data_IF_996158861296
#
_entry.id   IF_996158861296
#
_cell.length_a   1.000
_cell.length_b   1.000
_cell.length_c   1.000
_cell.angle_alpha   90.00
_cell.angle_beta   90.00
_cell.angle_gamma   90.00
#
_symmetry.space_group_name_H-M   'P 1'
#
loop_
_entity.id
_entity.type
_entity.pdbx_description
1 polymer ?
#
# COMPACT_ATOMS: atom_id res chain seq x y z
N UNK A 1 78.91 22.41 11.33
CA UNK A 1 79.51 21.70 12.61
C UNK A 1 78.63 21.82 13.63
N UNK A 2 77.38 21.34 14.06
CA UNK A 2 76.98 20.81 14.77
C UNK A 2 76.68 22.10 16.15
N UNK A 3 75.34 22.05 17.23
CA UNK A 3 74.95 23.00 17.56
C UNK A 3 73.43 23.38 18.03
N UNK A 4 73.34 22.01 18.66
CA UNK A 4 71.98 21.97 19.38
C UNK A 4 70.74 23.01 19.59
N UNK A 5 69.53 22.62 18.86
CA UNK A 5 68.59 23.21 19.77
C UNK A 5 67.55 22.86 20.32
N UNK A 6 67.99 22.67 21.72
CA UNK A 6 67.09 21.95 22.81
C UNK A 6 65.90 22.30 22.87
N UNK A 7 65.02 21.19 22.44
CA UNK A 7 63.59 21.73 22.79
C UNK A 7 62.81 20.80 23.99
N UNK A 8 62.38 21.45 24.66
CA UNK A 8 62.23 21.20 26.08
C UNK A 8 60.30 20.13 26.16
N UNK A 9 60.87 18.94 26.47
CA UNK A 9 59.34 18.30 26.84
C UNK A 9 58.74 18.21 27.18
N UNK A 10 57.82 19.20 27.75
CA UNK A 10 56.97 18.82 28.89
C UNK A 10 56.03 17.62 28.86
N UNK A 11 56.98 16.91 30.36
CA UNK A 11 56.33 15.76 31.02
C UNK A 11 54.51 15.40 31.32
N UNK A 12 53.86 16.74 31.30
CA UNK A 12 52.92 17.05 32.15
C UNK A 12 51.54 16.13 30.88
N UNK A 13 51.45 15.86 30.28
CA UNK A 13 50.55 16.21 28.85
C UNK A 13 50.35 14.12 28.88
N UNK A 14 51.45 13.65 29.12
CA UNK A 14 51.16 11.82 28.91
C UNK A 14 50.48 11.69 30.14
N UNK A 15 50.09 12.35 31.33
CA UNK A 15 49.35 11.77 32.31
C UNK A 15 47.83 11.71 32.42
N UNK A 16 47.71 12.62 31.37
CA UNK A 16 46.20 12.77 31.51
C UNK A 16 45.44 11.78 30.19
N UNK A 17 46.28 11.44 29.48
CA UNK A 17 45.67 10.76 28.57
C UNK A 17 45.55 8.88 29.11
N UNK A 18 46.25 8.82 30.15
CA UNK A 18 45.98 7.52 30.85
C UNK A 18 44.85 7.00 31.23
N UNK A 19 44.47 8.48 32.38
CA UNK A 19 43.42 8.49 33.11
C UNK A 19 42.02 7.82 32.63
N UNK A 20 41.74 8.65 30.93
CA UNK A 20 40.39 8.20 30.36
C UNK A 20 40.54 6.81 29.67
N UNK A 21 42.07 5.88 29.48
CA UNK A 21 41.89 4.78 28.70
C UNK A 21 41.35 3.53 29.76
N UNK A 22 40.78 3.68 31.06
CA UNK A 22 40.80 2.61 32.20
C UNK A 22 39.17 2.39 32.18
N UNK A 23 38.76 3.03 31.95
CA UNK A 23 36.74 2.94 31.64
C UNK A 23 36.09 2.05 30.55
N UNK A 24 36.67 2.42 29.45
CA UNK A 24 36.62 1.46 28.34
C UNK A 24 36.55 -0.24 27.75
N UNK A 25 37.48 -0.66 28.73
CA UNK A 25 37.40 -2.26 28.71
C UNK A 25 36.27 -3.71 29.44
N UNK A 26 34.95 -2.44 29.67
CA UNK A 26 34.01 -3.72 29.71
C UNK A 26 33.22 -3.84 28.74
N UNK A 27 33.75 -5.01 28.24
CA UNK A 27 32.73 -5.55 27.05
C UNK A 27 31.14 -5.92 27.22
N UNK A 28 30.83 -5.34 26.18
CA UNK A 28 29.19 -4.54 26.32
C UNK A 28 28.35 -5.67 26.07
N UNK A 29 29.06 -7.09 25.61
CA UNK A 29 28.62 -8.11 25.42
C UNK A 29 29.01 -9.41 27.03
N UNK A 30 28.49 -8.80 27.83
CA UNK A 30 28.64 -10.10 28.69
C UNK A 30 27.04 -10.25 29.31
N UNK A 31 27.17 -11.45 28.79
CA UNK A 31 26.18 -12.55 28.91
C UNK A 31 25.42 -12.16 30.52
N UNK A 32 24.20 -12.24 29.93
CA UNK A 32 23.33 -12.03 31.66
C UNK A 32 23.18 -13.09 32.42
N UNK A 33 23.70 -12.87 33.72
CA UNK A 33 23.15 -14.12 34.69
C UNK A 33 21.99 -15.03 34.39
N UNK A 34 21.87 -16.26 33.69
CA UNK A 34 20.21 -17.04 34.07
C UNK A 34 20.06 -17.12 35.96
N UNK A 35 18.79 -16.94 35.71
CA UNK A 35 18.11 -17.15 36.42
C UNK A 35 17.76 -18.96 37.23
N UNK A 36 18.27 -19.23 38.16
CA UNK A 36 18.15 -20.65 38.09
C UNK A 36 16.73 -21.25 38.67
N UNK A 37 15.71 -20.24 38.60
CA UNK A 37 14.40 -20.79 39.24
C UNK A 37 13.51 -20.86 37.96
N UNK A 38 14.39 -20.45 36.70
CA UNK A 38 13.18 -20.51 35.58
C UNK A 38 13.31 -21.70 34.92
N UNK A 39 11.80 -22.60 34.57
CA UNK A 39 11.83 -23.53 33.92
C UNK A 39 12.33 -23.40 32.69
N UNK A 40 13.40 -22.43 32.19
CA UNK A 40 14.40 -22.74 30.69
C UNK A 40 15.79 -22.42 31.07
N UNK A 41 15.95 -22.22 32.05
CA UNK A 41 17.38 -22.37 32.93
C UNK A 41 18.27 -23.24 32.36
N UNK A 42 18.19 -24.49 32.32
CA UNK A 42 19.04 -25.53 31.66
C UNK A 42 19.45 -25.37 30.24
N UNK A 43 18.08 -25.18 30.03
CA UNK A 43 17.98 -24.98 28.11
C UNK A 43 18.93 -23.86 27.95
N UNK A 44 18.46 -22.81 28.92
CA UNK A 44 19.54 -21.38 28.16
C UNK A 44 20.95 -21.66 28.54
N UNK A 45 21.45 -22.50 29.53
CA UNK A 45 22.97 -22.67 29.96
C UNK A 45 23.46 -23.55 29.01
N UNK A 46 22.61 -24.27 28.50
CA UNK A 46 23.38 -25.53 27.56
C UNK A 46 23.47 -24.42 26.09
N UNK A 47 22.91 -23.69 25.61
CA UNK A 47 22.72 -22.92 24.68
C UNK A 47 23.26 -21.60 24.60
N UNK A 48 23.89 -21.04 25.73
CA UNK A 48 25.06 -20.16 26.01
C UNK A 48 26.28 -21.04 26.33
N UNK A 49 26.55 -22.26 26.44
CA UNK A 49 27.40 -22.75 26.60
C UNK A 49 28.11 -23.43 24.47
N UNK A 50 27.11 -23.32 23.75
CA UNK A 50 27.30 -23.66 22.60
C UNK A 50 28.08 -22.48 21.60
N UNK A 51 28.76 -22.84 20.97
CA UNK A 51 29.55 -21.59 20.02
C UNK A 51 28.51 -22.10 18.80
N UNK A 52 27.83 -21.00 18.61
CA UNK A 52 27.60 -21.46 17.17
C UNK A 52 28.23 -21.23 16.04
N UNK A 53 28.09 -21.91 15.01
CA UNK A 53 28.86 -21.40 13.52
C UNK A 53 28.72 -20.34 13.12
N UNK A 54 29.97 -19.54 13.44
CA UNK A 54 30.51 -18.54 12.89
C UNK A 54 31.05 -18.53 11.22
N UNK A 55 29.48 -17.99 10.49
CA UNK A 55 29.68 -17.86 9.14
C UNK A 55 31.34 -17.23 9.22
N UNK A 56 32.08 -17.50 7.94
CA UNK A 56 32.81 -16.41 7.51
C UNK A 56 33.03 -15.58 6.35
N UNK A 57 33.89 -14.87 5.67
CA UNK A 57 33.86 -14.56 4.87
C UNK A 57 33.72 -15.13 3.19
N UNK A 58 34.62 -16.39 3.43
CA UNK A 58 34.61 -17.72 2.09
C UNK A 58 33.16 -18.52 2.55
N UNK A 59 32.50 -18.06 3.07
CA UNK A 59 30.75 -18.64 2.62
C UNK A 59 29.96 -17.31 2.47
N UNK A 60 30.31 -16.22 2.02
CA UNK A 60 29.59 -15.35 1.52
C UNK A 60 29.39 -16.41 -0.51
N UNK A 61 28.32 -16.17 -0.83
CA UNK A 61 28.43 -17.11 -2.28
C UNK A 61 28.86 -15.88 -3.40
N UNK A 62 29.25 -16.31 -4.67
CA UNK A 62 30.15 -15.31 -5.56
C UNK A 62 28.74 -14.77 -6.03
N UNK A 63 29.28 -13.03 -6.31
CA UNK A 63 28.23 -12.57 -6.71
C UNK A 63 27.79 -13.26 -8.61
N UNK A 64 26.04 -13.20 -8.27
CA UNK A 64 25.52 -13.93 -9.70
C UNK A 64 26.13 -13.21 -10.90
N UNK A 65 26.15 -13.88 -11.86
CA UNK A 65 27.02 -13.53 -12.97
C UNK A 65 25.89 -13.52 -14.19
N UNK A 66 24.61 -13.93 -13.87
CA UNK A 66 23.38 -14.04 -14.93
C UNK A 66 22.02 -12.85 -14.59
N UNK A 67 23.02 -12.01 -13.92
CA UNK A 67 22.56 -10.50 -13.27
C UNK A 67 22.19 -9.72 -14.78
N UNK A 68 21.41 -9.00 -15.46
CA UNK A 68 21.35 -7.76 -16.52
C UNK A 68 22.37 -6.97 -16.56
N UNK A 69 23.14 -6.97 -17.34
CA UNK A 69 24.40 -5.52 -17.89
C UNK A 69 23.96 -4.28 -18.25
N UNK A 70 24.39 -3.40 -17.91
CA UNK A 70 23.65 -1.92 -18.08
C UNK A 70 23.47 -1.83 -19.51
N UNK A 71 24.01 -2.40 -20.27
CA UNK A 71 23.29 -1.86 -21.28
C UNK A 71 22.03 -1.98 -21.92
N UNK A 72 21.63 -3.57 -21.82
CA UNK A 72 20.33 -4.46 -21.53
C UNK A 72 19.47 -3.47 -20.56
N UNK A 73 19.98 -3.09 -19.63
CA UNK A 73 19.24 -2.41 -18.60
C UNK A 73 18.23 -1.19 -19.20
N UNK A 74 19.58 -0.48 -19.79
CA UNK A 74 19.61 0.79 -20.82
C UNK A 74 18.22 0.66 -21.69
N UNK A 75 18.36 -0.75 -22.88
CA UNK A 75 17.41 -0.58 -23.29
C UNK A 75 16.12 -1.00 -23.12
N UNK A 76 15.93 -1.42 -21.96
CA UNK A 76 14.59 -1.63 -21.39
C UNK A 76 14.11 -0.33 -20.93
N UNK A 77 14.77 0.22 -20.17
CA UNK A 77 14.13 2.05 -20.02
C UNK A 77 13.83 2.63 -20.96
N UNK A 78 14.67 2.94 -22.45
CA UNK A 78 14.33 3.38 -23.59
C UNK A 78 13.29 2.75 -24.46
N UNK A 79 12.71 1.77 -23.79
CA UNK A 79 11.81 1.13 -24.45
C UNK A 79 10.44 1.35 -23.25
N UNK A 80 10.65 1.20 -22.44
CA UNK A 80 9.77 2.21 -21.28
C UNK A 80 9.06 3.30 -21.89
N UNK A 81 9.99 4.32 -21.89
CA UNK A 81 9.97 5.27 -21.73
C UNK A 81 9.23 5.56 -23.67
N UNK A 82 9.74 5.10 -24.23
CA UNK A 82 9.16 5.33 -25.81
C UNK A 82 7.48 4.41 -25.31
N UNK A 83 7.20 3.29 -25.28
CA UNK A 83 5.90 3.18 -24.92
C UNK A 83 4.89 4.02 -24.07
N UNK A 84 5.32 4.72 -22.91
CA UNK A 84 4.99 5.96 -21.89
C UNK A 84 4.12 6.91 -22.97
N UNK A 85 5.41 7.19 -23.68
CA UNK A 85 5.23 8.63 -24.19
C UNK A 85 4.10 7.67 -25.81
N UNK A 86 4.08 6.59 -26.29
CA UNK A 86 2.85 6.45 -26.80
C UNK A 86 1.61 6.28 -26.27
N UNK A 87 1.77 5.96 -25.16
CA UNK A 87 0.48 5.92 -24.06
C UNK A 87 0.13 7.32 -23.95
N UNK A 88 0.83 8.07 -23.59
CA UNK A 88 0.44 9.57 -22.80
C UNK A 88 -0.52 10.51 -24.74
N UNK A 89 0.07 9.69 -25.70
CA UNK A 89 -0.26 10.22 -27.02
C UNK A 89 -1.92 9.90 -27.43
N UNK A 90 -1.94 8.23 -26.94
CA UNK A 90 -2.84 7.69 -27.52
C UNK A 90 -4.24 7.81 -26.18
N UNK A 91 -3.51 8.29 -24.63
CA UNK A 91 -4.65 8.98 -23.74
C UNK A 91 -5.10 10.21 -23.58
N UNK A 92 -4.75 11.12 -24.87
CA UNK A 92 -4.57 12.59 -24.94
C UNK A 92 -6.42 12.60 -24.38
N UNK A 93 -6.72 14.00 -23.86
CA UNK A 93 -8.28 13.55 -23.84
C UNK A 93 -8.67 13.95 -24.96
N UNK A 94 -8.06 14.51 -26.10
CA UNK A 94 -8.56 14.88 -27.42
C UNK A 94 -8.99 13.76 -28.34
N UNK A 95 -8.23 13.04 -27.91
CA UNK A 95 -8.65 11.11 -28.64
C UNK A 95 -9.80 10.53 -28.49
N UNK A 96 -10.52 10.79 -27.13
CA UNK A 96 -11.66 10.34 -26.87
C UNK A 96 -12.71 11.28 -26.87
N UNK A 97 -13.11 12.01 -28.08
CA UNK A 97 -14.63 12.74 -28.31
C UNK A 97 -15.48 11.21 -28.86
N UNK A 98 -16.79 11.91 -28.24
CA UNK A 98 -17.89 10.85 -28.49
C UNK A 98 -18.43 11.81 -30.51
N UNK A 99 -17.99 10.45 -30.65
CA UNK A 99 -18.68 11.25 -32.48
C UNK A 99 -19.89 10.64 -32.44
N UNK A 100 -21.03 11.49 -32.96
CA UNK A 100 -21.88 11.28 -33.73
C UNK A 100 -23.08 11.12 -32.89
N UNK A 101 -23.05 11.98 -31.55
CA UNK A 101 -23.83 12.12 -30.62
C UNK A 101 -25.56 11.96 -30.93
N UNK A 102 -25.52 13.27 -32.04
CA UNK A 102 -26.61 13.27 -32.21
C UNK A 102 -27.28 12.47 -33.27
N UNK A 103 -26.65 12.04 -33.71
CA UNK A 103 -27.12 10.51 -34.40
C UNK A 103 -27.46 9.49 -33.96
N UNK A 104 -26.89 9.30 -33.14
CA UNK A 104 -27.25 7.87 -32.07
C UNK A 104 -28.35 8.24 -31.31
N UNK A 105 -28.56 9.51 -30.63
CA UNK A 105 -29.41 10.12 -30.29
C UNK A 105 -30.95 10.11 -30.22
N UNK A 106 -30.78 10.36 -32.00
CA UNK A 106 -32.06 10.57 -32.76
C UNK A 106 -32.69 8.97 -32.91
N UNK A 107 -31.35 8.18 -33.37
CA UNK A 107 -31.88 6.84 -33.43
C UNK A 107 -32.64 6.31 -32.02
N UNK A 108 -31.37 6.48 -31.41
CA UNK A 108 -32.34 5.98 -29.59
C UNK A 108 -33.76 6.61 -29.47
N UNK A 109 -34.17 7.47 -29.75
CA UNK A 109 -35.54 8.18 -30.09
C UNK A 109 -36.40 7.62 -31.15
N UNK A 110 -35.48 7.50 -31.83
CA UNK A 110 -36.91 6.82 -32.95
C UNK A 110 -36.79 5.35 -32.88
N UNK A 111 -36.27 4.31 -31.84
CA UNK A 111 -35.94 3.48 -31.36
C UNK A 111 -37.10 3.32 -30.14
N UNK A 112 -37.22 4.09 -29.15
CA UNK A 112 -37.74 4.73 -28.02
C UNK A 112 -39.17 4.94 -28.77
N UNK A 113 -40.07 3.56 -28.87
CA UNK A 113 -41.60 3.72 -29.03
C UNK A 113 -42.18 4.56 -27.68
N UNK A 114 -42.45 6.07 -27.67
CA UNK A 114 -43.24 6.33 -26.79
C UNK A 114 -44.68 5.59 -26.19
N UNK A 115 -44.54 4.77 -25.12
CA UNK A 115 -46.22 4.40 -24.57
C UNK A 115 -47.30 5.67 -25.47
N UNK A 116 -48.27 4.76 -26.46
CA UNK A 116 -49.10 6.43 -26.56
C UNK A 116 -50.02 5.79 -25.84
N UNK A 117 -49.32 7.28 -25.18
CA UNK A 117 -50.42 8.28 -24.05
C UNK A 117 -51.67 8.30 -25.17
N UNK A 118 -52.35 7.42 -25.30
CA UNK A 118 -53.61 8.19 -25.61
C UNK A 118 -54.37 8.47 -24.54
N UNK A 119 -55.45 9.65 -24.50
CA UNK A 119 -56.27 9.99 -23.61
C UNK A 119 -57.39 9.08 -23.35
N UNK A 120 -57.57 8.84 -22.08
CA UNK A 120 -57.96 7.79 -21.57
C UNK A 120 -59.48 7.83 -21.84
N UNK A 121 -60.00 6.88 -22.39
CA UNK A 121 -61.56 6.41 -23.39
C UNK A 121 -62.54 6.08 -22.03
N UNK A 122 -63.32 6.55 -22.90
CA UNK A 122 -64.59 6.52 -21.84
C UNK A 122 -64.74 5.26 -20.96
N UNK A 123 -63.93 3.84 -21.43
CA UNK A 123 -64.51 2.60 -20.93
C UNK A 123 -63.00 3.14 -19.74
N UNK A 124 -61.70 3.73 -20.24
CA UNK A 124 -60.66 3.62 -18.69
C UNK A 124 -61.33 4.46 -17.83
N UNK A 125 -61.94 5.39 -18.08
CA UNK A 125 -62.92 6.33 -17.42
C UNK A 125 -64.04 5.74 -16.41
N UNK A 126 -65.11 5.01 -17.09
CA UNK A 126 -65.52 4.13 -15.84
C UNK A 126 -64.75 2.49 -15.22
N UNK A 127 -63.70 1.98 -15.76
CA UNK A 127 -63.17 1.52 -14.54
C UNK A 127 -62.20 1.57 -13.57
N UNK A 128 -61.83 3.35 -13.79
CA UNK A 128 -61.63 4.24 -12.70
C UNK A 128 -62.79 4.61 -11.61
N UNK A 129 -63.58 4.58 -12.13
CA UNK A 129 -65.15 4.80 -11.54
C UNK A 129 -65.81 3.67 -10.72
N UNK A 130 -65.17 2.43 -11.53
CA UNK A 130 -66.04 0.97 -11.04
C UNK A 130 -64.61 1.29 -9.64
N UNK A 131 -63.33 1.09 -9.54
CA UNK A 131 -62.26 1.29 -8.97
C UNK A 131 -62.83 1.89 -7.40
N UNK A 132 -62.78 2.84 -8.02
CA UNK A 132 -63.21 4.18 -6.74
C UNK A 132 -64.18 3.55 -6.17
N UNK A 133 -65.29 3.59 -6.60
CA UNK A 133 -66.64 2.87 -6.27
C UNK A 133 -66.32 1.88 -4.98
N UNK A 134 -65.85 0.57 -5.68
CA UNK A 134 -65.42 -0.25 -4.82
C UNK A 134 -64.57 -0.20 -3.63
N UNK A 135 -63.73 0.77 -4.13
CA UNK A 135 -62.57 1.07 -2.96
C UNK A 135 -63.51 1.80 -1.62
N UNK A 136 -64.38 2.81 -1.83
CA UNK A 136 -65.16 3.72 -1.11
C UNK A 136 -66.18 2.32 -0.60
N UNK A 137 -66.99 1.72 -0.82
CA UNK A 137 -68.03 -0.03 -0.94
C UNK A 137 -66.92 -0.63 0.73
N UNK A 138 -65.52 -0.53 -0.13
CA UNK A 138 -64.45 -1.22 0.84
C UNK A 138 -64.18 -0.48 2.35
N UNK A 139 -64.39 0.65 2.40
CA UNK A 139 -63.97 1.61 3.06
C UNK A 139 -65.12 2.28 4.10
N UNK A 140 -66.59 1.66 4.23
CA UNK A 140 -67.53 1.37 5.36
C UNK A 140 -66.93 1.61 6.72
N UNK A 141 -66.97 2.51 7.48
CA UNK A 141 -66.62 2.66 8.70
C UNK A 141 -67.01 1.17 9.25
N UNK A 142 -66.91 0.74 10.34
CA UNK A 142 -67.10 -0.32 10.86
C UNK A 142 -68.16 0.14 11.77
N UNK A 143 -69.23 -0.69 11.79
CA UNK A 143 -71.09 0.50 12.53
C UNK A 143 -70.10 0.67 14.27
N UNK A 144 -70.58 1.94 14.87
CA UNK A 144 -70.29 2.78 16.28
C UNK A 144 -71.80 2.48 17.10
N UNK A 145 -72.50 1.40 17.01
CA UNK A 145 -73.68 1.29 17.65
C UNK A 145 -72.83 0.69 19.16
N UNK A 146 -73.10 1.38 20.15
CA UNK A 146 -73.02 0.79 21.48
C UNK A 146 -74.35 0.19 21.65
N UNK A 147 -74.25 -1.06 22.76
CA UNK A 147 -74.95 -2.31 23.12
C UNK A 147 -76.19 -1.10 23.86
#
# INVERSE_FOLDING_TARGET
>A
MNGATGKIVRPGVLIALTALAVSGCASPFKTAAIDPTSPVAEATRVAAGQKGRRPTFAEIPAVPTDVRGPARIKAVIEGEQRAAAKLRRDAAPETFKLKDTEAYAAQARASAKAPDFAAPTEADRAETEAFAAAARGRASAPSSQPK
#
